data_IF_543861953657
#
_entry.id   IF_543861953657
#
_cell.length_a   1.000
_cell.length_b   1.000
_cell.length_c   1.000
_cell.angle_alpha   90.00
_cell.angle_beta   90.00
_cell.angle_gamma   90.00
#
_symmetry.space_group_name_H-M   'P 1'
#
loop_
_entity.id
_entity.type
_entity.pdbx_description
1 polymer ?
#
# COMPACT_ATOMS: atom_id res chain seq x y z
N UNK A 1 -0.16 26.70 1.22
CA UNK A 1 0.81 26.17 2.20
C UNK A 1 1.54 24.87 1.50
N UNK A 2 3.05 25.25 1.71
CA UNK A 2 3.86 23.70 1.19
C UNK A 2 3.59 22.53 2.16
N UNK A 3 2.97 21.09 0.98
CA UNK A 3 2.91 20.04 1.52
C UNK A 3 3.99 19.53 2.03
N UNK A 4 4.26 19.10 3.31
CA UNK A 4 5.06 18.59 4.21
C UNK A 4 5.89 17.29 3.49
N UNK A 5 6.59 17.37 3.38
CA UNK A 5 7.46 16.23 2.05
C UNK A 5 7.99 14.92 3.22
N UNK A 6 7.56 14.47 4.07
CA UNK A 6 7.48 13.08 4.39
C UNK A 6 6.79 11.80 4.36
N UNK A 7 6.88 10.73 4.37
CA UNK A 7 6.08 9.59 4.04
C UNK A 7 6.11 8.56 4.79
N UNK A 8 5.06 7.93 5.18
CA UNK A 8 5.17 7.12 6.51
C UNK A 8 5.20 5.95 5.72
N UNK A 9 6.17 4.65 5.71
CA UNK A 9 6.37 3.28 4.93
C UNK A 9 5.65 2.51 5.62
N UNK A 10 4.71 1.62 5.27
CA UNK A 10 4.26 0.56 6.19
C UNK A 10 5.06 -0.72 5.91
N UNK A 11 6.15 -0.64 5.57
CA UNK A 11 6.58 -1.80 4.96
C UNK A 11 7.19 -2.66 6.17
N UNK A 12 7.84 -1.76 7.42
CA UNK A 12 8.57 -2.11 8.44
C UNK A 12 7.75 -1.77 9.66
N UNK A 13 6.76 -2.23 9.71
CA UNK A 13 5.37 -2.14 11.06
C UNK A 13 6.29 -2.54 12.44
N UNK A 14 6.01 -2.47 13.25
CA UNK A 14 6.28 -2.83 14.89
C UNK A 14 5.38 -4.27 14.73
N UNK A 15 6.13 -5.06 15.25
CA UNK A 15 5.49 -6.42 15.49
C UNK A 15 5.38 -6.59 16.84
N UNK A 16 4.50 -7.65 17.05
CA UNK A 16 4.74 -8.36 18.39
C UNK A 16 5.58 -9.75 18.71
N UNK A 17 5.77 -10.10 17.37
CA UNK A 17 7.25 -11.31 17.48
C UNK A 17 8.22 -10.65 16.40
N UNK A 18 9.47 -10.93 17.46
CA UNK A 18 10.37 -10.33 16.61
C UNK A 18 11.09 -11.42 14.99
N UNK A 19 10.13 -12.67 14.99
CA UNK A 19 10.55 -13.40 14.41
C UNK A 19 9.11 -13.89 13.07
N UNK A 20 8.93 -12.55 13.05
CA UNK A 20 7.14 -12.65 12.30
C UNK A 20 6.70 -11.66 11.92
N UNK A 21 7.05 -11.09 11.14
CA UNK A 21 6.68 -9.56 10.35
C UNK A 21 5.20 -9.14 10.41
N UNK A 22 4.41 -10.77 10.10
CA UNK A 22 3.06 -10.29 9.92
C UNK A 22 2.37 -10.26 11.24
N UNK A 23 2.61 -10.53 11.98
CA UNK A 23 1.91 -10.20 13.82
C UNK A 23 2.31 -9.38 13.97
N UNK A 24 1.63 -8.13 13.60
CA UNK A 24 1.99 -6.36 13.94
C UNK A 24 1.35 -6.27 14.92
N UNK A 25 2.09 -5.41 15.30
CA UNK A 25 1.56 -4.33 16.88
C UNK A 25 0.83 -3.28 16.38
N UNK A 26 -0.72 -3.50 16.12
CA UNK A 26 -1.80 -2.67 15.46
C UNK A 26 -1.82 -1.63 16.77
N UNK A 27 -1.53 -1.74 18.00
CA UNK A 27 -1.61 -0.60 18.64
C UNK A 27 -0.39 0.32 18.81
N UNK A 28 0.54 -0.08 18.47
CA UNK A 28 1.63 0.55 18.34
C UNK A 28 1.65 1.27 16.87
N UNK A 29 0.96 0.63 16.39
CA UNK A 29 0.95 1.07 14.91
C UNK A 29 -0.36 2.24 14.71
N UNK A 30 -1.18 2.58 15.58
CA UNK A 30 -2.20 3.50 15.37
C UNK A 30 -1.26 4.58 16.44
N UNK A 31 -0.57 4.25 17.29
CA UNK A 31 -0.32 5.60 17.63
C UNK A 31 0.75 6.23 17.02
N UNK A 32 2.11 5.56 16.12
CA UNK A 32 2.35 6.37 15.14
C UNK A 32 1.87 6.98 14.43
N UNK A 33 0.73 6.28 13.40
CA UNK A 33 0.15 6.44 12.56
C UNK A 33 -0.77 7.62 13.17
N UNK A 34 -1.25 8.20 14.52
CA UNK A 34 -1.91 9.80 15.08
C UNK A 34 -0.60 10.60 14.86
N UNK A 35 0.46 10.16 15.53
CA UNK A 35 1.32 10.74 15.44
C UNK A 35 1.72 11.44 14.18
N UNK A 36 2.16 11.01 13.16
CA UNK A 36 2.06 11.46 12.03
C UNK A 36 1.63 12.46 11.27
N UNK A 37 0.14 12.00 11.43
CA UNK A 37 -1.22 12.94 11.04
C UNK A 37 -1.18 14.19 12.17
N UNK A 38 -0.65 14.04 13.34
CA UNK A 38 -1.01 15.45 14.10
C UNK A 38 -0.13 16.63 14.00
N UNK A 39 1.01 16.00 13.55
CA UNK A 39 2.69 16.28 12.73
C UNK A 39 2.23 17.31 11.59
N UNK A 40 0.87 17.05 10.88
CA UNK A 40 0.52 17.80 9.28
C UNK A 40 1.01 16.69 8.02
N UNK A 41 1.56 15.37 8.51
CA UNK A 41 1.94 14.83 7.37
C UNK A 41 0.76 13.68 7.17
N UNK A 42 0.88 13.52 5.64
CA UNK A 42 -0.40 12.67 5.10
C UNK A 42 -0.12 11.30 4.24
N UNK A 43 1.37 11.37 3.92
CA UNK A 43 1.31 10.37 2.63
C UNK A 43 2.11 9.03 3.07
N UNK A 44 1.25 8.26 2.74
CA UNK A 44 1.58 6.73 3.46
C UNK A 44 1.44 5.86 2.19
N UNK A 45 2.70 5.02 2.12
CA UNK A 45 3.18 4.02 1.01
C UNK A 45 2.80 2.37 1.90
N UNK A 46 1.88 1.64 0.83
CA UNK A 46 1.96 0.01 0.95
C UNK A 46 2.10 -0.43 0.14
N UNK A 47 2.41 -1.72 -0.23
CA UNK A 47 2.02 -2.64 -1.06
C UNK A 47 1.56 -4.02 -0.78
N UNK A 48 1.20 -5.01 -1.65
CA UNK A 48 0.41 -6.24 -1.58
C UNK A 48 1.25 -7.23 -0.32
N UNK A 49 2.45 -7.36 -0.51
CA UNK A 49 3.47 -8.09 0.06
C UNK A 49 3.55 -8.21 1.26
N UNK A 50 4.22 -6.27 1.56
CA UNK A 50 4.62 -6.23 3.08
C UNK A 50 4.13 -6.45 4.13
N UNK A 51 4.89 -6.98 5.22
CA UNK A 51 4.85 -7.94 6.65
C UNK A 51 3.62 -9.06 6.19
N UNK A 52 4.28 -9.73 5.33
CA UNK A 52 3.87 -11.27 5.04
C UNK A 52 2.22 -10.90 4.64
N UNK A 53 2.05 -10.15 3.55
CA UNK A 53 0.45 -9.64 3.21
C UNK A 53 0.11 -8.96 4.46
N UNK A 54 0.18 -8.84 4.72
CA UNK A 54 -0.80 -8.14 6.07
C UNK A 54 -0.58 -6.51 6.47
N UNK A 55 0.09 -5.78 5.78
CA UNK A 55 0.16 -4.43 5.69
C UNK A 55 -1.10 -3.62 5.50
N UNK A 56 -1.72 -3.86 4.51
CA UNK A 56 -2.78 -3.49 3.96
C UNK A 56 -4.16 -3.42 4.91
N UNK A 57 -4.23 -4.53 5.21
CA UNK A 57 -5.20 -5.00 6.02
C UNK A 57 -4.64 -3.80 7.68
N UNK A 58 -3.17 -3.99 7.76
CA UNK A 58 -3.19 -3.21 9.41
C UNK A 58 -3.54 -1.29 8.26
N UNK A 59 -3.01 -0.93 7.58
CA UNK A 59 -3.32 0.04 7.19
C UNK A 59 -5.08 0.14 7.11
N UNK A 60 -5.88 -0.74 6.68
CA UNK A 60 -7.45 -0.30 6.93
C UNK A 60 -7.60 -0.08 8.43
N UNK A 61 -6.87 -0.97 9.40
CA UNK A 61 -7.79 -0.83 11.08
C UNK A 61 -6.51 0.44 11.71
N UNK A 62 -5.13 0.57 11.03
CA UNK A 62 -4.72 2.04 11.80
C UNK A 62 -5.13 3.33 11.21
N UNK A 63 -5.44 3.63 9.96
CA UNK A 63 -5.58 5.05 9.28
C UNK A 63 -7.14 4.74 8.62
N UNK A 64 -7.56 3.82 7.74
CA UNK A 64 -8.82 3.84 6.79
C UNK A 64 -9.53 4.31 8.11
N UNK A 65 -9.98 2.98 8.95
CA UNK A 65 -11.16 2.64 9.44
C UNK A 65 -11.46 4.25 10.64
N UNK A 66 -10.30 4.99 11.18
CA UNK A 66 -10.40 5.72 12.21
C UNK A 66 -10.07 7.50 11.31
N UNK A 67 -9.94 7.73 10.50
CA UNK A 67 -9.40 8.72 9.76
C UNK A 67 -10.36 8.92 8.51
N UNK A 68 -11.07 10.47 7.95
CA UNK A 68 -11.65 10.80 7.07
C UNK A 68 -10.80 10.55 5.82
N UNK A 69 -11.36 10.11 4.51
CA UNK A 69 -10.38 10.07 3.15
C UNK A 69 -9.73 10.88 2.92
N UNK A 70 -10.11 12.49 3.21
CA UNK A 70 -9.52 13.25 2.80
C UNK A 70 -8.37 13.81 3.51
N UNK A 71 -8.53 13.52 4.82
CA UNK A 71 -7.05 13.64 5.49
C UNK A 71 -5.67 12.88 5.72
N UNK A 72 -5.90 12.11 4.64
CA UNK A 72 -4.43 11.51 4.11
C UNK A 72 -4.30 10.97 2.75
N UNK A 73 -3.25 10.62 2.16
CA UNK A 73 -3.21 10.30 0.81
C UNK A 73 -2.26 8.85 1.11
N UNK A 74 -2.88 7.64 0.28
CA UNK A 74 -2.78 6.46 0.29
C UNK A 74 -1.85 6.02 -1.17
N UNK A 75 -0.59 4.97 -1.20
CA UNK A 75 -0.28 4.58 -2.12
C UNK A 75 -0.04 2.98 -1.97
N UNK A 76 -0.31 2.34 -3.10
CA UNK A 76 -0.34 0.70 -2.68
C UNK A 76 0.77 0.69 -4.36
N UNK A 77 0.63 -0.92 -4.43
CA UNK A 77 1.82 -0.86 -5.69
C UNK A 77 1.51 -2.64 -6.08
N UNK A 78 1.52 -2.74 -7.73
CA UNK A 78 1.30 -3.77 -7.99
C UNK A 78 2.93 -4.91 -8.44
N UNK A 79 3.17 -5.99 -7.48
CA UNK A 79 4.07 -6.06 -7.75
C UNK A 79 4.16 -7.80 -9.31
N UNK A 80 5.24 -7.67 -9.94
CA UNK A 80 5.49 -8.37 -10.69
C UNK A 80 5.30 -10.03 -10.63
N UNK A 81 5.96 -10.09 -9.19
CA UNK A 81 5.90 -12.07 -8.93
C UNK A 81 4.48 -12.16 -8.65
N UNK A 82 3.53 -11.93 -8.14
CA UNK A 82 2.14 -12.25 -8.11
C UNK A 82 0.89 -12.13 -9.26
N UNK A 83 1.70 -12.07 -10.53
CA UNK A 83 1.01 -11.81 -11.46
C UNK A 83 1.55 -12.96 -12.52
N UNK A 84 0.31 -13.74 -13.07
CA UNK A 84 0.72 -14.25 -14.58
C UNK A 84 -0.18 -14.45 -15.19
N UNK A 85 -1.19 -13.78 -15.20
CA UNK A 85 -2.10 -13.23 -16.34
C UNK A 85 -2.43 -11.98 -15.95
N UNK A 86 -3.55 -11.39 -17.22
CA UNK A 86 -3.93 -10.57 -17.20
C UNK A 86 -4.98 -9.91 -16.26
N UNK A 87 -5.74 -11.14 -16.02
CA UNK A 87 -6.42 -10.68 -15.09
C UNK A 87 -6.33 -10.87 -13.95
N UNK A 88 -5.27 -11.17 -13.51
CA UNK A 88 -4.21 -11.33 -12.33
C UNK A 88 -4.57 -9.90 -11.56
N UNK A 89 -3.99 -8.69 -12.35
CA UNK A 89 -4.21 -7.24 -12.52
C UNK A 89 -5.01 -6.73 -11.82
N UNK A 90 -6.55 -6.62 -12.13
CA UNK A 90 -7.28 -6.24 -11.78
C UNK A 90 -7.96 -7.26 -10.54
N UNK A 91 -8.02 -8.68 -10.50
CA UNK A 91 -7.76 -8.91 -9.04
C UNK A 91 -7.23 -8.90 -7.85
N UNK A 92 -5.97 -8.30 -8.08
CA UNK A 92 -4.93 -7.92 -6.95
C UNK A 92 -5.54 -6.65 -6.54
N UNK A 93 -5.68 -5.56 -7.52
CA UNK A 93 -6.49 -4.68 -7.17
C UNK A 93 -7.36 -4.33 -6.29
N UNK A 94 -8.22 -5.05 -6.81
CA UNK A 94 -9.69 -4.66 -5.98
C UNK A 94 -9.44 -5.90 -4.61
N UNK A 95 -8.73 -6.59 -4.44
CA UNK A 95 -8.44 -7.30 -3.13
C UNK A 95 -7.72 -6.34 -2.54
N UNK A 96 -6.82 -5.49 -3.04
CA UNK A 96 -5.95 -4.31 -2.13
C UNK A 96 -7.01 -3.24 -1.52
N UNK A 97 -8.18 -2.94 -2.60
CA UNK A 97 -9.37 -1.99 -2.22
C UNK A 97 -9.80 -2.89 -1.08
N UNK A 98 -10.25 -3.98 -1.12
CA UNK A 98 -10.82 -4.77 0.08
C UNK A 98 -10.05 -4.46 1.27
N UNK A 99 -8.95 -5.14 1.28
CA UNK A 99 -8.06 -5.48 2.79
C UNK A 99 -7.97 -4.17 3.12
N UNK A 100 -7.75 -2.63 2.15
CA UNK A 100 -7.14 -1.14 2.87
C UNK A 100 -8.29 -0.74 3.47
N UNK A 101 -9.41 -1.15 2.59
CA UNK A 101 -11.11 -0.36 2.98
C UNK A 101 -11.16 1.01 1.79
N UNK A 102 -10.56 1.24 0.75
CA UNK A 102 -10.54 2.29 0.50
C UNK A 102 -11.23 2.14 -1.13
N UNK A 103 -11.90 3.06 -1.65
CA UNK A 103 -12.09 2.46 -2.85
C UNK A 103 -11.67 3.04 -4.21
N UNK A 104 -10.54 3.71 -3.76
CA UNK A 104 -9.25 4.09 -4.35
C UNK A 104 -8.01 4.62 -3.70
N UNK A 105 -6.81 4.59 -4.39
CA UNK A 105 -5.75 4.93 -4.10
C UNK A 105 -5.67 6.38 -4.91
N UNK A 106 -4.30 7.66 -3.97
CA UNK A 106 -4.06 8.28 -4.54
C UNK A 106 -2.78 8.10 -5.85
N UNK A 107 -2.17 7.17 -5.44
CA UNK A 107 -1.04 6.74 -6.30
C UNK A 107 -0.95 5.35 -6.17
N UNK A 108 -0.97 5.08 -7.22
CA UNK A 108 -0.61 2.94 -7.56
C UNK A 108 0.28 2.95 -8.42
N UNK A 109 1.35 1.94 -8.04
CA UNK A 109 2.57 2.12 -8.80
C UNK A 109 2.65 0.21 -9.05
N UNK A 110 3.94 0.30 -10.18
CA UNK A 110 4.32 -0.90 -10.16
C UNK A 110 5.77 -0.88 -9.43
N UNK A 111 5.66 -2.41 -8.91
CA UNK A 111 6.45 -2.11 -7.87
C UNK A 111 7.72 -2.74 -8.52
N UNK A 112 8.78 -2.35 -7.94
CA UNK A 112 10.63 -2.81 -8.15
C UNK A 112 10.39 -2.95 -9.65
N UNK A 113 10.52 -1.81 -10.13
CA UNK A 113 10.64 -1.91 -11.75
C UNK A 113 12.74 -2.25 -11.79
N UNK A 114 12.68 -3.30 -12.51
CA UNK A 114 14.45 -3.57 -12.80
C UNK A 114 14.15 -4.23 -14.20
N UNK A 115 15.65 -4.71 -14.73
CA UNK A 115 15.61 -5.39 -15.75
C UNK A 115 14.74 -6.87 -15.74
N UNK A 116 14.54 -7.60 -15.05
CA UNK A 116 13.79 -8.49 -14.98
C UNK A 116 12.08 -8.69 -14.59
N UNK A 117 11.80 -7.69 -13.95
CA UNK A 117 10.59 -7.28 -13.88
C UNK A 117 9.61 -6.52 -15.00
N UNK A 118 10.40 -5.91 -15.44
CA UNK A 118 10.04 -4.87 -16.85
C UNK A 118 9.44 -5.58 -18.01
N UNK A 119 9.87 -6.99 -17.85
CA UNK A 119 9.68 -7.83 -18.96
C UNK A 119 7.99 -8.53 -18.33
N UNK A 120 7.98 -8.87 -17.54
CA UNK A 120 6.91 -9.33 -16.62
C UNK A 120 5.58 -8.00 -16.90
N UNK A 121 5.77 -6.70 -16.87
CA UNK A 121 5.00 -5.66 -17.04
C UNK A 121 4.70 -5.55 -18.57
N UNK A 122 5.53 -5.44 -19.50
CA UNK A 122 5.73 -5.50 -20.73
C UNK A 122 4.69 -7.00 -20.99
N UNK A 123 4.55 -7.60 -21.03
CA UNK A 123 4.01 -8.91 -21.41
C UNK A 123 2.65 -8.92 -21.00
N UNK A 124 2.19 -8.74 -19.62
CA UNK A 124 0.90 -8.25 -18.84
C UNK A 124 0.05 -7.02 -19.46
N UNK A 125 0.91 -6.44 -20.46
CA UNK A 125 0.33 -4.86 -20.68
C UNK A 125 0.07 -3.76 -19.47
N UNK A 126 0.48 -3.87 -18.58
CA UNK A 126 0.84 -3.44 -17.03
C UNK A 126 0.99 -2.00 -17.17
N UNK A 127 1.74 -1.50 -17.92
CA UNK A 127 1.95 0.24 -18.28
C UNK A 127 0.22 0.48 -18.87
N UNK A 128 0.20 -0.01 -20.20
CA UNK A 128 -1.39 0.74 -20.32
C UNK A 128 -2.61 0.51 -19.48
N UNK A 129 -2.82 -0.63 -18.60
CA UNK A 129 -3.77 -1.32 -17.89
C UNK A 129 -3.42 -0.05 -16.60
N UNK A 130 -1.85 0.13 -16.12
CA UNK A 130 -2.44 1.69 -15.10
C UNK A 130 -2.84 2.70 -15.35
N UNK A 131 -2.42 3.17 -16.13
CA UNK A 131 -3.35 4.31 -17.26
C UNK A 131 -4.82 4.78 -17.05
N UNK A 132 -5.18 3.09 -17.08
CA UNK A 132 -6.71 3.26 -17.81
C UNK A 132 -7.28 3.12 -16.09
N UNK A 133 -6.74 3.16 -15.04
CA UNK A 133 -7.03 3.15 -13.40
C UNK A 133 -7.25 4.65 -12.88
N UNK A 134 -6.70 5.24 -13.91
CA UNK A 134 -7.10 7.10 -13.23
C UNK A 134 -8.40 7.89 -13.13
#
# INVERSE_FOLDING_TARGET
>A
MSQKKLGFGLMRLPSLDPNDASKIDIEQTKKMVDTFIERGFTYFDTAWMYCGFNSENATKEALVSRYPRDAYTLATKLHSGFIKTKEDRDRIFNEQCAKTGVDYFDYYLLHDINTHSIEVYNELDCFNWIQDKK
#
